data_IF_233784854963
#
_entry.id   IF_233784854963
#
_cell.length_a   1.000
_cell.length_b   1.000
_cell.length_c   1.000
_cell.angle_alpha   90.00
_cell.angle_beta   90.00
_cell.angle_gamma   90.00
#
_symmetry.space_group_name_H-M   'P 1'
#
loop_
_entity.id
_entity.type
_entity.pdbx_description
1 polymer ?
#
# COMPACT_ATOMS: atom_id res chain seq x y z
N UNK A 1 -0.46 11.47 17.55
CA UNK A 1 0.77 11.57 16.40
C UNK A 1 0.78 10.12 15.93
N UNK A 2 0.70 9.24 16.68
CA UNK A 2 1.30 7.80 15.89
C UNK A 2 -0.38 7.47 14.45
N UNK A 3 -0.96 7.68 14.94
CA UNK A 3 -2.14 7.03 13.80
C UNK A 3 -2.11 7.99 12.03
N UNK A 4 -1.92 9.58 12.57
CA UNK A 4 -1.27 10.38 11.72
C UNK A 4 0.09 9.94 10.78
N UNK A 5 1.29 9.39 11.76
CA UNK A 5 2.42 8.86 10.61
C UNK A 5 1.87 7.81 9.99
N UNK A 6 0.84 7.24 10.48
CA UNK A 6 0.76 5.47 9.64
C UNK A 6 0.10 5.74 8.68
N UNK A 7 -0.96 6.68 8.77
CA UNK A 7 -2.00 7.04 7.79
C UNK A 7 -0.84 7.83 6.35
N UNK A 8 0.26 8.46 6.81
CA UNK A 8 1.38 9.07 5.97
C UNK A 8 1.85 8.12 5.30
N UNK A 9 2.65 7.24 6.13
CA UNK A 9 3.15 5.58 5.39
C UNK A 9 2.35 5.27 4.40
N UNK A 10 0.94 4.77 4.67
CA UNK A 10 0.29 4.54 3.96
C UNK A 10 -0.13 5.46 2.47
N UNK A 11 -0.03 6.58 2.55
CA UNK A 11 0.24 7.70 1.46
C UNK A 11 1.18 7.54 0.83
N UNK A 12 2.55 7.38 0.91
CA UNK A 12 3.41 7.28 0.37
C UNK A 12 3.57 5.81 -0.25
N UNK A 13 3.30 4.55 -0.18
CA UNK A 13 3.16 3.72 -0.39
C UNK A 13 2.34 3.63 -1.47
N UNK A 14 1.14 4.21 -1.49
CA UNK A 14 0.25 4.66 -2.54
C UNK A 14 0.61 5.10 -3.72
N UNK A 15 1.40 6.39 -3.73
CA UNK A 15 1.91 7.20 -4.52
C UNK A 15 2.96 6.59 -5.62
N UNK A 16 4.03 6.09 -4.40
CA UNK A 16 5.08 4.99 -5.20
C UNK A 16 4.67 3.25 -5.71
N UNK A 17 3.31 3.12 -5.37
CA UNK A 17 2.92 2.24 -6.27
C UNK A 17 2.60 2.74 -7.63
N UNK A 18 1.95 3.82 -7.43
CA UNK A 18 1.56 4.31 -8.92
C UNK A 18 2.33 4.73 -9.55
N UNK A 19 3.35 5.44 -9.43
CA UNK A 19 4.45 5.74 -9.89
C UNK A 19 5.47 4.80 -10.66
N UNK A 20 5.91 3.79 -10.02
CA UNK A 20 5.99 2.33 -10.32
C UNK A 20 5.39 1.68 -11.64
N UNK A 21 4.08 2.00 -11.77
CA UNK A 21 2.96 1.33 -12.64
C UNK A 21 3.24 2.27 -13.63
N UNK A 22 3.60 3.76 -13.77
CA UNK A 22 3.63 4.79 -14.44
C UNK A 22 4.67 4.60 -15.60
N UNK A 23 5.95 4.11 -14.43
CA UNK A 23 7.68 4.22 -15.03
C UNK A 23 7.20 2.55 -15.92
N UNK A 24 6.78 1.18 -15.51
CA UNK A 24 6.55 0.30 -16.26
C UNK A 24 5.35 -0.65 -15.67
N UNK A 25 4.04 -0.40 -16.42
CA UNK A 25 3.11 -1.00 -16.66
C UNK A 25 2.76 -2.49 -17.19
N UNK A 26 4.11 -2.86 -17.35
CA UNK A 26 4.43 -4.66 -17.13
C UNK A 26 4.44 -4.88 -15.75
N UNK A 27 5.41 -4.25 -14.52
CA UNK A 27 5.28 -5.05 -13.23
C UNK A 27 4.01 -5.05 -12.91
N UNK A 28 3.55 -6.29 -12.47
CA UNK A 28 2.14 -6.86 -11.82
C UNK A 28 2.69 -6.61 -9.89
N UNK A 29 1.81 -6.14 -9.70
CA UNK A 29 1.35 -5.87 -8.12
C UNK A 29 -0.19 -6.31 -8.18
N UNK A 30 -0.75 -7.62 -7.25
CA UNK A 30 -1.39 -7.46 -7.16
C UNK A 30 -2.82 -6.37 -6.61
N UNK A 31 -3.55 -6.46 -6.88
CA UNK A 31 -4.38 -4.85 -6.29
C UNK A 31 -3.90 -3.08 -6.76
N UNK A 32 -2.81 -3.72 -7.47
CA UNK A 32 -2.32 -2.41 -7.42
C UNK A 32 -2.89 -0.64 -7.62
N UNK A 33 -4.45 -1.00 -8.31
CA UNK A 33 -5.51 0.36 -8.22
C UNK A 33 -5.61 0.28 -7.00
N UNK A 34 -6.13 -0.72 -5.81
CA UNK A 34 -6.66 -0.88 -4.80
C UNK A 34 -5.81 0.23 -4.32
N UNK A 35 -4.14 0.35 -4.21
CA UNK A 35 -3.78 0.46 -3.18
C UNK A 35 -3.15 2.03 -3.40
N UNK A 36 -3.19 2.50 -4.48
CA UNK A 36 -3.42 4.30 -5.02
C UNK A 36 -4.62 4.49 -4.65
N UNK A 37 -5.95 3.74 -4.49
CA UNK A 37 -7.04 4.45 -3.92
C UNK A 37 -7.32 4.32 -2.79
N UNK A 38 -6.24 3.73 -1.79
CA UNK A 38 -6.18 3.90 -0.52
C UNK A 38 -5.40 5.05 -0.24
N UNK A 39 -4.64 5.53 -0.95
CA UNK A 39 -4.20 6.74 -0.64
C UNK A 39 -5.28 7.95 -0.83
N UNK A 40 -6.08 7.99 -1.47
CA UNK A 40 -7.01 8.89 -2.03
C UNK A 40 -8.16 8.63 -0.65
N UNK A 41 -8.56 6.98 -0.12
CA UNK A 41 -9.31 7.51 1.08
C UNK A 41 -8.97 7.98 2.60
N UNK A 42 -7.56 7.42 2.20
CA UNK A 42 -6.79 8.23 3.43
C UNK A 42 -6.75 9.86 3.58
N UNK A 43 -6.58 10.40 2.81
CA UNK A 43 -6.74 11.84 2.33
C UNK A 43 -8.19 12.36 2.34
N UNK A 44 -9.16 12.14 1.71
CA UNK A 44 -10.22 12.48 1.63
C UNK A 44 -11.66 11.81 2.59
N UNK A 45 -11.15 10.67 3.17
CA UNK A 45 -12.18 9.88 4.02
C UNK A 45 -11.90 10.30 5.11
N UNK A 46 -11.67 11.30 5.93
CA UNK A 46 -10.93 11.25 7.15
C UNK A 46 -11.93 11.40 8.08
N UNK A 47 -13.40 11.39 7.71
CA UNK A 47 -14.36 11.61 8.35
C UNK A 47 -15.06 9.65 8.55
N UNK A 48 -14.57 9.33 7.40
CA UNK A 48 -14.94 8.09 7.58
C UNK A 48 -13.76 6.83 7.83
N UNK A 49 -12.50 6.95 7.71
CA UNK A 49 -11.39 6.66 7.67
C UNK A 49 -11.82 5.97 9.97
N UNK A 50 -11.99 4.80 10.07
CA UNK A 50 -11.97 4.13 11.08
C UNK A 50 -10.57 3.50 10.99
N UNK A 51 -10.49 3.41 12.37
CA UNK A 51 -8.86 2.79 13.04
C UNK A 51 -8.99 1.15 12.59
N UNK A 52 -10.29 0.65 12.26
CA UNK A 52 -10.50 -1.04 12.19
C UNK A 52 -9.95 -1.04 10.35
N UNK A 53 -10.58 -0.14 9.79
CA UNK A 53 -10.21 -0.19 8.43
C UNK A 53 -8.57 -0.04 8.10
N UNK A 54 -8.14 0.81 8.70
CA UNK A 54 -6.50 0.77 8.82
C UNK A 54 -5.77 -0.34 9.06
N UNK A 55 -6.72 -0.77 10.13
CA UNK A 55 -6.06 -2.14 11.04
C UNK A 55 -5.68 -3.03 9.67
N UNK A 56 -7.14 -3.27 9.04
CA UNK A 56 -7.60 -4.71 8.19
C UNK A 56 -6.50 -4.16 7.34
N UNK A 57 -5.83 -3.03 6.73
CA UNK A 57 -4.84 -3.08 5.68
C UNK A 57 -3.51 -3.69 5.99
N UNK A 58 -3.33 -2.90 7.00
CA UNK A 58 -1.71 -3.03 7.89
C UNK A 58 -1.84 -4.48 8.30
N UNK A 59 -2.81 -5.44 8.77
CA UNK A 59 -2.89 -6.64 9.10
C UNK A 59 -3.02 -7.60 8.23
N UNK A 60 -3.72 -6.77 7.07
CA UNK A 60 -3.72 -8.36 5.82
C UNK A 60 -2.98 -7.96 4.68
N UNK A 61 -3.21 -6.64 3.91
CA UNK A 61 -3.02 -6.38 2.96
C UNK A 61 -1.31 -6.02 2.73
N UNK A 62 -1.10 -4.82 3.51
CA UNK A 62 0.18 -4.56 3.96
C UNK A 62 1.12 -5.57 3.86
N UNK A 63 1.03 -6.67 4.62
CA UNK A 63 2.05 -7.66 4.32
C UNK A 63 2.09 -8.77 2.74
N UNK A 64 0.80 -8.28 2.19
CA UNK A 64 1.45 -9.24 0.98
C UNK A 64 1.78 -8.40 -0.32
N UNK A 65 1.46 -7.20 0.24
CA UNK A 65 2.23 -6.03 -1.01
C UNK A 65 3.89 -6.56 -0.40
N UNK A 66 4.12 -6.37 0.72
CA UNK A 66 5.58 -6.68 1.50
C UNK A 66 6.30 -8.00 0.56
N UNK A 67 5.33 -8.90 0.66
CA UNK A 67 6.02 -10.16 -0.14
C UNK A 67 6.26 -9.69 -1.67
N UNK A 68 5.03 -9.66 -2.30
CA UNK A 68 5.31 -8.93 -3.80
C UNK A 68 6.61 -8.05 -4.26
N UNK A 69 6.68 -7.23 -3.64
CA UNK A 69 7.80 -6.30 -3.38
C UNK A 69 9.15 -7.26 -3.44
N UNK A 70 9.74 -7.70 -2.41
CA UNK A 70 10.29 -8.25 -2.03
C UNK A 70 10.42 -9.58 -3.59
N UNK A 71 9.73 -10.29 -3.76
CA UNK A 71 9.68 -10.81 -5.13
C UNK A 71 10.09 -10.10 -6.28
N UNK A 72 9.48 -8.78 -6.40
CA UNK A 72 10.33 -7.80 -7.64
C UNK A 72 11.91 -7.69 -7.53
N UNK A 73 12.00 -7.62 -6.03
CA UNK A 73 13.31 -7.08 -5.83
C UNK A 73 14.46 -8.68 -5.63
N UNK A 74 14.05 -9.61 -5.88
CA UNK A 74 14.64 -10.77 -6.10
C UNK A 74 15.20 -11.29 -4.35
N UNK A 75 14.60 -10.76 -3.50
CA UNK A 75 15.12 -11.08 -1.97
C UNK A 75 14.04 -11.69 -1.60
N UNK A 76 13.47 -12.97 -1.98
CA UNK A 76 12.59 -14.05 -1.58
C UNK A 76 13.57 -15.01 -1.64
N UNK A 77 13.58 -15.27 0.14
CA UNK A 77 14.44 -16.21 1.11
C UNK A 77 13.32 -17.74 0.63
N UNK A 78 13.64 -18.58 0.06
CA UNK A 78 13.28 -20.20 0.03
C UNK A 78 14.02 -20.32 1.47
N UNK A 79 12.71 -20.46 2.46
CA UNK A 79 12.72 -21.45 2.91
C UNK A 79 12.89 -23.08 3.14
#
# INVERSE_FOLDING_TARGET
MLRRAVERELKIIGEATNHLLDIDSGIQIENGRRIFDLRNFVIHGYDKVDNAIIWGVISKDLPKLKQQVDYLLGQMTIL
#
